data_IF_390379261813
#
_entry.id   IF_390379261813
#
_cell.length_a   1.000
_cell.length_b   1.000
_cell.length_c   1.000
_cell.angle_alpha   90.00
_cell.angle_beta   90.00
_cell.angle_gamma   90.00
#
_symmetry.space_group_name_H-M   'P 1'
#
loop_
_entity.id
_entity.type
_entity.pdbx_description
1 polymer ?
#
# COMPACT_ATOMS: atom_id res chain seq x y z
N UNK A 1 11.67 -15.38 -10.56
CA UNK A 1 12.18 -14.28 -10.18
C UNK A 1 11.53 -13.86 -8.88
N UNK A 2 11.56 -13.66 -7.33
CA UNK A 2 11.06 -13.73 -6.79
C UNK A 2 11.11 -13.75 -5.00
N UNK A 3 12.74 -14.01 -4.52
CA UNK A 3 13.12 -14.17 -3.22
C UNK A 3 13.40 -12.49 -2.91
N UNK A 4 13.39 -11.45 -3.76
CA UNK A 4 13.28 -10.14 -3.65
C UNK A 4 12.24 -9.48 -3.38
N UNK A 5 11.73 -9.74 -3.72
CA UNK A 5 10.11 -8.90 -3.87
C UNK A 5 9.08 -9.60 -2.08
N UNK A 6 9.66 -10.87 -1.81
CA UNK A 6 9.18 -11.60 -0.56
C UNK A 6 10.21 -10.68 0.22
N UNK A 7 10.87 -10.63 0.55
CA UNK A 7 12.09 -9.59 1.79
C UNK A 7 11.67 -8.38 2.08
N UNK A 8 10.75 -7.76 0.20
CA UNK A 8 10.75 -6.34 0.51
C UNK A 8 9.58 -5.84 1.39
N UNK A 9 8.87 -6.94 0.83
CA UNK A 9 7.33 -6.85 1.66
C UNK A 9 7.13 -7.41 2.81
N UNK A 10 7.71 -7.93 3.63
CA UNK A 10 7.96 -8.08 4.86
C UNK A 10 8.82 -7.26 5.85
N UNK A 11 9.47 -6.63 4.84
CA UNK A 11 10.44 -5.32 5.79
C UNK A 11 10.04 -4.80 6.21
N UNK A 12 8.89 -4.27 4.92
CA UNK A 12 8.43 -3.09 4.40
C UNK A 12 6.86 -2.94 5.93
N UNK A 13 6.35 -3.97 6.11
CA UNK A 13 5.22 -4.47 7.07
C UNK A 13 5.97 -3.77 8.50
N UNK A 14 7.26 -4.54 8.89
CA UNK A 14 7.65 -4.52 10.35
C UNK A 14 7.87 -3.28 10.30
N UNK A 15 8.43 -2.27 9.89
CA UNK A 15 8.93 -0.90 9.56
C UNK A 15 7.43 0.06 9.77
N UNK A 16 6.55 -0.59 9.11
CA UNK A 16 5.82 0.90 9.22
C UNK A 16 4.38 0.55 9.35
N UNK A 17 3.95 -0.74 10.10
CA UNK A 17 2.77 -1.44 11.11
C UNK A 17 2.24 -0.33 11.85
N UNK A 18 3.72 -0.07 12.63
CA UNK A 18 3.04 0.16 13.81
C UNK A 18 2.57 2.24 14.10
N UNK A 19 3.31 2.48 13.06
CA UNK A 19 2.86 3.87 12.64
C UNK A 19 1.99 3.75 11.60
N UNK A 20 1.46 3.22 10.87
CA UNK A 20 0.30 2.67 9.96
C UNK A 20 -0.93 2.66 11.09
N UNK A 21 -0.60 1.80 12.04
CA UNK A 21 -1.64 1.45 12.89
C UNK A 21 -2.08 2.35 14.06
N UNK A 22 -1.52 3.46 14.28
CA UNK A 22 -1.64 4.61 14.95
C UNK A 22 -2.88 5.14 15.18
N UNK A 23 -4.54 4.61 14.62
CA UNK A 23 -5.50 4.90 14.52
C UNK A 23 -5.85 6.79 13.72
N UNK A 24 -6.46 7.14 15.07
CA UNK A 24 -6.76 9.01 14.98
C UNK A 24 -5.60 9.80 15.10
N UNK A 25 -4.36 9.26 15.45
CA UNK A 25 -3.12 10.09 15.59
C UNK A 25 -2.71 10.24 14.30
N UNK A 26 -2.42 11.57 14.41
CA UNK A 26 -1.78 12.34 13.16
C UNK A 26 -0.40 11.84 12.88
N UNK A 27 -0.01 11.33 11.40
CA UNK A 27 1.01 10.89 11.34
C UNK A 27 1.97 12.06 10.25
N UNK A 28 2.98 12.32 10.67
CA UNK A 28 3.62 13.64 10.17
C UNK A 28 3.71 13.69 7.82
N UNK A 29 3.38 14.46 7.64
CA UNK A 29 3.45 14.91 6.30
C UNK A 29 5.11 13.91 5.67
N UNK A 30 5.88 14.03 6.63
CA UNK A 30 7.22 13.85 6.19
C UNK A 30 7.29 11.88 6.21
N UNK A 31 6.94 11.56 7.30
CA UNK A 31 6.61 10.00 7.24
C UNK A 31 5.60 9.35 6.19
N UNK A 32 4.82 10.12 5.49
CA UNK A 32 4.02 9.80 4.67
C UNK A 32 4.44 9.88 3.12
N UNK A 33 5.48 11.13 2.83
CA UNK A 33 6.46 11.14 1.90
C UNK A 33 7.51 9.98 2.01
N UNK A 34 8.11 9.90 3.06
CA UNK A 34 9.06 8.80 3.21
C UNK A 34 8.62 6.93 2.80
N UNK A 35 7.43 7.16 3.11
CA UNK A 35 6.68 5.59 2.91
C UNK A 35 6.38 5.65 1.27
N UNK A 36 5.94 7.06 1.00
CA UNK A 36 5.60 6.52 -0.95
C UNK A 36 6.99 6.41 -1.90
N UNK A 37 7.93 6.58 -1.25
CA UNK A 37 9.72 7.11 -1.64
C UNK A 37 9.94 5.30 -1.73
N UNK A 38 9.64 4.47 -0.59
CA UNK A 38 10.48 3.80 -0.23
C UNK A 38 9.62 2.29 -0.54
N UNK A 39 8.08 2.45 -1.36
CA UNK A 39 7.27 1.69 -1.93
C UNK A 39 7.54 1.66 -3.17
N UNK A 40 8.27 3.12 -3.73
CA UNK A 40 8.87 2.98 -5.30
C UNK A 40 10.23 2.42 -5.36
N UNK A 41 10.79 2.74 -4.55
CA UNK A 41 12.54 1.97 -4.09
C UNK A 41 12.14 0.58 -4.29
N UNK A 42 11.27 0.59 -3.73
CA UNK A 42 11.38 -1.25 -3.80
C UNK A 42 10.33 -1.97 -4.85
N UNK A 43 9.70 -0.82 -5.56
CA UNK A 43 8.75 -1.71 -6.82
C UNK A 43 7.90 -2.09 -6.17
N UNK A 44 7.45 -1.26 -4.74
CA UNK A 44 6.11 -1.79 -5.00
C UNK A 44 4.94 -1.22 -5.54
N UNK A 45 5.30 -0.18 -6.17
CA UNK A 45 4.42 0.73 -7.02
C UNK A 45 4.88 0.23 -8.52
N UNK A 46 3.99 0.16 -9.33
CA UNK A 46 3.91 -0.19 -10.77
C UNK A 46 4.82 1.10 -11.59
N UNK A 47 5.71 0.56 -12.40
CA UNK A 47 6.29 1.46 -13.17
C UNK A 47 4.99 1.89 -14.72
N UNK A 48 4.58 0.78 -14.81
CA UNK A 48 3.68 0.47 -15.73
C UNK A 48 2.14 0.64 -15.69
N UNK A 49 1.19 1.60 -15.40
CA UNK A 49 -0.12 1.82 -14.83
C UNK A 49 -1.22 2.12 -15.65
N UNK A 50 -1.73 1.32 -15.94
CA UNK A 50 -3.48 1.41 -16.21
C UNK A 50 -4.35 1.58 -15.65
N UNK A 51 -5.51 2.94 -16.02
CA UNK A 51 -6.22 3.54 -15.47
C UNK A 51 -7.81 2.80 -15.30
N UNK A 52 -7.60 1.62 -16.49
CA UNK A 52 -8.75 1.23 -16.82
C UNK A 52 -8.89 -0.04 -15.69
N UNK A 53 -8.03 -0.43 -15.29
CA UNK A 53 -7.69 -1.51 -14.52
C UNK A 53 -8.00 -1.31 -12.96
N UNK A 54 -7.19 0.06 -12.72
CA UNK A 54 -7.89 0.34 -11.92
C UNK A 54 -9.06 0.76 -11.31
N UNK A 55 -10.00 1.72 -12.54
CA UNK A 55 -11.30 0.89 -12.34
C UNK A 55 -11.82 0.67 -11.95
N UNK A 56 -11.72 -0.71 -12.41
CA UNK A 56 -12.13 -2.34 -12.21
C UNK A 56 -11.77 -2.67 -10.95
N UNK A 57 -11.05 -2.11 -10.09
CA UNK A 57 -10.71 -2.69 -8.58
C UNK A 57 -10.92 -1.02 -7.88
N UNK A 58 -11.26 -0.29 -8.18
CA UNK A 58 -11.17 1.03 -7.44
C UNK A 58 -12.42 0.55 -5.97
N UNK A 59 -13.24 -0.40 -6.22
CA UNK A 59 -14.04 -0.77 -4.97
C UNK A 59 -13.42 -1.31 -3.33
N UNK A 60 -12.18 -1.23 -3.78
CA UNK A 60 -10.85 -1.86 -2.32
C UNK A 60 -10.59 -1.20 -1.60
N UNK A 61 -10.59 0.37 -2.08
CA UNK A 61 -10.50 1.58 -1.10
C UNK A 61 -11.78 2.03 0.00
N UNK A 62 -12.87 1.70 -0.88
CA UNK A 62 -14.39 1.29 0.05
C UNK A 62 -14.32 0.42 0.80
N UNK A 63 -13.84 -0.71 0.44
CA UNK A 63 -13.80 -1.77 1.27
C UNK A 63 -12.76 -2.79 1.85
N UNK A 64 -11.87 -1.71 2.71
CA UNK A 64 -10.96 -2.81 3.22
C UNK A 64 -11.00 -3.69 3.55
N UNK A 65 -11.65 -4.51 3.90
CA UNK A 65 -11.91 -5.94 4.29
C UNK A 65 -11.66 -6.84 2.93
N UNK A 66 -11.92 -6.58 1.57
CA UNK A 66 -11.56 -7.30 0.23
C UNK A 66 -10.49 -7.23 0.20
N UNK A 67 -9.33 -6.20 0.75
CA UNK A 67 -8.24 -6.31 0.57
C UNK A 67 -6.90 -7.35 1.08
N UNK A 68 -8.01 -8.43 2.04
CA UNK A 68 -7.15 -9.53 2.91
C UNK A 68 -7.31 -10.99 1.70
N UNK A 69 -7.81 -10.94 0.72
CA UNK A 69 -7.88 -11.53 -0.86
C UNK A 69 -7.49 -11.31 -1.83
N UNK A 70 -7.19 -9.61 -1.81
CA UNK A 70 -6.42 -9.22 -3.02
C UNK A 70 -5.01 -9.82 -3.71
N UNK A 71 -4.60 -9.88 -5.02
CA UNK A 71 -3.35 -10.41 -5.70
C UNK A 71 -2.16 -9.48 -4.77
N UNK A 72 -1.11 -9.64 -5.35
CA UNK A 72 -0.09 -8.73 -5.17
C UNK A 72 -0.11 -7.32 -6.42
N UNK A 73 -0.87 -7.42 -7.46
CA UNK A 73 -1.30 -6.99 -8.56
C UNK A 73 -1.96 -5.57 -8.21
N UNK A 74 -2.89 -6.41 -7.47
CA UNK A 74 -4.35 -5.67 -6.90
C UNK A 74 -4.05 -4.41 -5.72
N UNK A 75 -3.21 -4.83 -5.35
CA UNK A 75 -2.60 -4.16 -3.85
C UNK A 75 -1.55 -3.06 -4.45
N UNK A 76 -0.59 -3.39 -5.29
CA UNK A 76 0.15 -2.30 -6.14
C UNK A 76 -0.19 -1.49 -6.48
N UNK A 77 -1.33 -1.99 -7.70
CA UNK A 77 -2.18 -1.49 -8.35
C UNK A 77 -3.39 0.23 -7.53
N UNK A 78 -3.85 -0.24 -6.48
CA UNK A 78 -4.04 0.82 -5.46
C UNK A 78 -3.07 1.62 -4.46
N UNK A 79 -2.04 1.24 -4.06
CA UNK A 79 -0.58 2.04 -3.96
C UNK A 79 -0.43 2.70 -4.75
N UNK A 80 -0.03 2.55 -6.35
CA UNK A 80 0.03 3.52 -7.67
C UNK A 80 -0.96 4.14 -7.63
N UNK A 81 -1.91 3.69 -7.79
CA UNK A 81 -3.24 5.21 -7.46
C UNK A 81 -2.92 6.03 -6.89
N UNK A 82 -3.06 5.49 -5.71
CA UNK A 82 -3.11 6.56 -4.48
C UNK A 82 -2.20 7.59 -3.91
N UNK A 83 -0.92 6.99 -4.39
CA UNK A 83 0.87 7.93 -4.35
C UNK A 83 0.93 9.02 -5.48
N UNK A 84 0.23 8.68 -6.98
CA UNK A 84 0.11 9.36 -8.11
C UNK A 84 -1.08 10.66 -7.51
N UNK A 85 -1.77 10.48 -6.69
CA UNK A 85 -3.21 11.42 -6.06
C UNK A 85 -2.67 11.93 -5.26
N UNK A 86 -1.55 11.57 -4.34
CA UNK A 86 -1.25 11.89 -3.45
C UNK A 86 -0.57 13.14 -3.58
N UNK A 87 0.22 13.08 -4.38
CA UNK A 87 0.86 14.13 -5.22
C UNK A 87 0.36 15.77 -5.79
N UNK A 88 -1.55 15.24 -6.14
CA UNK A 88 -2.06 16.16 -6.73
C UNK A 88 -2.99 17.09 -5.95
N UNK A 89 -3.06 15.96 -4.44
CA UNK A 89 -4.17 16.18 -3.29
C UNK A 89 -3.68 16.18 -2.20
N UNK A 90 -2.87 16.45 -1.66
CA UNK A 90 -1.70 15.99 -0.12
C UNK A 90 -3.79 15.89 0.96
N UNK A 91 -3.16 14.71 1.37
CA UNK A 91 -3.57 13.78 2.55
C UNK A 91 -4.81 12.70 2.24
N UNK A 92 -4.55 12.17 0.76
CA UNK A 92 -4.81 11.36 0.29
C UNK A 92 -4.66 9.96 0.82
N UNK A 93 -2.89 9.81 1.19
CA UNK A 93 -2.74 8.66 1.63
C UNK A 93 -2.41 8.86 3.36
N UNK A 94 -2.95 9.82 3.88
CA UNK A 94 -3.42 9.88 5.45
C UNK A 94 -5.13 9.29 5.62
N UNK A 95 -5.53 9.83 4.83
CA UNK A 95 -7.17 9.26 4.84
C UNK A 95 -7.12 7.73 4.37
N UNK A 96 -6.59 7.32 3.35
CA UNK A 96 -6.31 5.58 3.37
C UNK A 96 -5.55 5.31 4.37
N UNK A 97 -5.09 5.55 4.96
CA UNK A 97 -4.29 4.89 6.53
C UNK A 97 -5.24 5.43 7.52
N UNK A 98 -6.28 6.08 7.59
CA UNK A 98 -7.50 6.61 8.83
C UNK A 98 -8.16 5.43 8.44
N UNK A 99 -8.53 5.25 7.38
CA UNK A 99 -9.84 4.11 6.95
C UNK A 99 -9.15 2.85 7.00
N UNK A 100 -7.80 2.24 8.00
CA UNK A 100 -7.18 1.00 7.46
C UNK A 100 -6.86 0.50 6.61
N UNK A 101 -7.07 0.54 5.03
CA UNK A 101 -6.68 0.86 3.88
C UNK A 101 -4.79 -0.09 3.97
N UNK A 102 -4.33 1.01 4.33
CA UNK A 102 -3.08 1.11 4.53
C UNK A 102 -2.34 -0.05 5.18
N UNK A 103 -2.82 -0.31 6.53
CA UNK A 103 -2.74 -1.50 7.16
C UNK A 103 -3.45 -2.80 6.45
N UNK A 104 -4.30 -2.52 5.74
CA UNK A 104 -4.61 -4.49 5.06
C UNK A 104 -4.00 -4.54 4.06
N UNK A 105 -3.08 -3.39 3.53
CA UNK A 105 -2.81 -4.20 2.10
C UNK A 105 -1.19 -3.90 2.46
N UNK A 106 -0.47 -3.98 3.79
CA UNK A 106 0.49 -4.49 5.41
C UNK A 106 0.76 -5.75 5.00
N UNK A 107 -0.65 -5.93 6.17
CA UNK A 107 -1.42 -7.35 6.18
C UNK A 107 -1.16 -8.22 5.07
N UNK A 108 -1.85 -8.00 3.79
CA UNK A 108 -1.98 -8.97 2.87
C UNK A 108 -0.64 -9.05 2.38
N UNK A 109 0.72 -8.03 1.94
CA UNK A 109 2.07 -8.13 2.09
C UNK A 109 2.74 -9.22 2.34
N UNK A 110 2.75 -9.23 3.90
CA UNK A 110 2.96 -10.33 5.03
C UNK A 110 2.59 -11.54 4.38
N UNK A 111 1.30 -11.89 4.55
CA UNK A 111 0.70 -13.32 4.28
C UNK A 111 0.98 -13.80 2.90
N UNK A 112 1.23 -12.87 2.09
CA UNK A 112 2.02 -13.16 0.15
C UNK A 112 3.29 -13.42 0.43
N UNK A 113 3.96 -12.77 1.55
CA UNK A 113 5.25 -13.16 1.63
C UNK A 113 5.66 -14.34 2.62
N UNK A 114 4.76 -14.92 3.29
CA UNK A 114 4.60 -16.13 3.90
C UNK A 114 4.44 -17.17 3.18
N UNK A 115 3.22 -17.08 1.94
CA UNK A 115 2.86 -18.16 1.34
C UNK A 115 3.94 -18.67 0.45
N UNK A 116 4.86 -17.96 0.01
CA UNK A 116 5.91 -17.61 -1.07
C UNK A 116 7.20 -18.29 -0.43
N UNK A 117 7.30 -18.80 0.92
CA UNK A 117 8.12 -19.39 1.65
C UNK A 117 8.50 -20.39 1.91
#
# INVERSE_FOLDING_TARGET
>A
MEPLLQRHTSDFYTKYVSDLACGEQALSICKISDFIDELADNRLLLADFNWDDWYSNSHLVDKPEYIASASLYECQLLLTAMARLERLSPGVMDNMRHNGVLLAILARFNCISLTLS
#
